data_IF_868847710880
#
_entry.id   IF_868847710880
#
_cell.length_a   1.000
_cell.length_b   1.000
_cell.length_c   1.000
_cell.angle_alpha   90.00
_cell.angle_beta   90.00
_cell.angle_gamma   90.00
#
_symmetry.space_group_name_H-M   'P 1'
#
loop_
_entity.id
_entity.type
_entity.pdbx_description
1 polymer ?
#
# COMPACT_ATOMS: atom_id res chain seq x y z
N UNK A 1 29.11 -25.72 72.94
CA UNK A 1 27.96 -25.02 72.19
C UNK A 1 28.44 -23.56 72.57
N UNK A 2 28.52 -22.54 71.12
CA UNK A 2 28.54 -21.70 70.97
C UNK A 2 28.59 -21.39 69.61
N UNK A 3 27.33 -21.01 68.92
CA UNK A 3 26.73 -20.91 68.07
C UNK A 3 26.86 -19.66 67.26
N UNK A 4 27.62 -20.19 65.79
CA UNK A 4 27.95 -18.95 64.94
C UNK A 4 26.87 -18.83 63.91
N UNK A 5 26.11 -17.78 64.05
CA UNK A 5 24.89 -17.47 62.52
C UNK A 5 25.18 -15.88 63.05
N UNK A 6 26.05 -14.97 61.96
CA UNK A 6 25.55 -13.51 61.43
C UNK A 6 24.76 -13.57 60.03
N UNK A 7 23.90 -12.71 59.33
CA UNK A 7 23.51 -13.17 58.53
C UNK A 7 24.40 -12.57 57.38
N UNK A 8 24.72 -13.95 56.27
CA UNK A 8 24.89 -13.47 55.02
C UNK A 8 24.18 -12.12 54.31
N UNK A 9 25.06 -11.35 53.30
CA UNK A 9 24.50 -10.48 52.75
C UNK A 9 24.62 -10.48 51.44
N UNK A 10 23.89 -11.05 50.72
CA UNK A 10 23.73 -11.44 49.63
C UNK A 10 23.79 -10.14 48.66
N UNK A 11 24.85 -10.13 47.75
CA UNK A 11 25.12 -9.14 47.01
C UNK A 11 24.49 -9.43 45.85
N UNK A 12 24.09 -8.46 45.29
CA UNK A 12 23.10 -8.28 44.13
C UNK A 12 24.04 -8.45 42.43
N UNK A 13 23.49 -9.23 41.89
CA UNK A 13 24.11 -9.27 40.63
C UNK A 13 24.00 -7.44 39.60
N UNK A 14 25.19 -7.46 39.33
CA UNK A 14 25.21 -6.36 38.55
C UNK A 14 24.28 -6.16 37.56
N UNK A 15 23.36 -4.75 37.57
CA UNK A 15 22.56 -4.95 36.58
C UNK A 15 23.05 -4.34 35.30
N UNK A 16 21.75 -5.58 34.07
CA UNK A 16 22.46 -5.32 32.87
C UNK A 16 22.45 -3.79 32.63
N UNK A 17 23.17 -3.47 31.67
CA UNK A 17 23.10 -1.91 31.33
C UNK A 17 21.74 -1.96 30.49
N UNK A 18 21.23 -0.66 30.84
CA UNK A 18 19.64 -0.67 30.08
C UNK A 18 20.26 -0.10 28.96
N UNK A 19 19.45 -0.63 27.81
CA UNK A 19 19.30 -0.37 26.26
C UNK A 19 19.16 1.23 26.00
N UNK A 20 19.90 2.18 25.43
CA UNK A 20 19.89 3.47 25.40
C UNK A 20 19.00 3.92 24.55
N UNK A 21 18.35 5.15 25.78
CA UNK A 21 17.26 5.40 25.50
C UNK A 21 17.51 6.43 24.37
N UNK A 22 16.54 5.96 23.29
CA UNK A 22 16.86 6.68 21.97
C UNK A 22 16.68 8.29 22.16
N UNK A 23 17.61 8.74 22.33
CA UNK A 23 18.09 10.11 22.10
C UNK A 23 16.99 11.28 21.32
N UNK A 24 16.23 12.06 22.06
CA UNK A 24 15.77 13.38 21.79
C UNK A 24 17.07 13.97 21.34
N UNK A 25 17.60 13.73 20.09
CA UNK A 25 18.03 15.03 19.33
C UNK A 25 17.54 16.37 18.96
N UNK A 26 17.51 17.13 19.53
CA UNK A 26 17.11 18.82 18.95
C UNK A 26 17.13 18.06 17.03
N UNK A 27 15.79 18.19 16.89
CA UNK A 27 15.30 17.88 15.19
C UNK A 27 15.94 18.53 14.60
N UNK A 28 17.26 18.40 13.65
CA UNK A 28 17.77 19.52 12.33
C UNK A 28 16.41 20.02 11.94
N UNK A 29 17.02 21.21 11.56
CA UNK A 29 16.16 22.26 11.16
C UNK A 29 15.72 22.22 9.83
N UNK A 30 16.59 21.46 9.13
CA UNK A 30 15.82 20.72 7.91
C UNK A 30 14.77 20.04 7.65
N UNK A 31 14.88 19.34 9.07
CA UNK A 31 13.48 17.80 9.10
C UNK A 31 11.91 18.25 8.62
N UNK A 32 11.80 19.01 8.81
CA UNK A 32 10.35 19.78 8.30
C UNK A 32 10.42 20.02 7.01
N UNK A 33 11.55 20.27 6.05
CA UNK A 33 11.34 20.66 5.09
C UNK A 33 11.34 19.45 4.18
N UNK A 34 12.07 18.40 4.51
CA UNK A 34 11.80 17.28 4.02
C UNK A 34 11.12 16.42 4.19
N UNK A 35 9.90 16.23 5.09
CA UNK A 35 8.46 16.39 5.72
C UNK A 35 7.58 16.92 4.32
N UNK A 36 7.96 18.24 4.50
CA UNK A 36 6.72 18.90 2.81
C UNK A 36 7.36 18.12 1.52
N UNK A 37 8.87 18.43 1.39
CA UNK A 37 9.32 18.04 0.12
C UNK A 37 8.71 16.52 -0.97
N UNK A 38 8.79 15.18 0.46
CA UNK A 38 8.96 14.26 0.13
C UNK A 38 7.33 14.15 0.20
N UNK A 39 5.93 14.65 0.33
CA UNK A 39 4.71 14.63 0.39
C UNK A 39 4.55 15.59 -0.74
N UNK A 40 5.16 16.70 -0.52
CA UNK A 40 4.33 17.85 -1.81
C UNK A 40 4.83 17.58 -3.43
N UNK A 41 6.22 17.24 -3.43
CA UNK A 41 6.63 17.36 -4.73
C UNK A 41 5.62 15.63 -4.91
N UNK A 42 5.93 14.62 -4.77
CA UNK A 42 4.72 13.68 -5.41
C UNK A 42 3.65 14.07 -5.33
N UNK A 43 2.98 14.50 -4.58
CA UNK A 43 1.55 15.29 -4.75
C UNK A 43 1.21 16.53 -6.17
N UNK A 44 2.05 17.20 -6.15
CA UNK A 44 2.20 18.15 -7.72
C UNK A 44 2.32 17.14 -8.61
N UNK A 45 3.22 16.49 -8.48
CA UNK A 45 3.48 15.48 -10.28
C UNK A 45 2.00 14.86 -10.00
N UNK A 46 1.86 13.94 -9.07
CA UNK A 46 0.64 12.87 -9.54
C UNK A 46 -0.48 14.06 -9.74
N UNK A 47 -0.92 14.94 -9.18
CA UNK A 47 -2.24 15.97 -9.42
C UNK A 47 -2.20 16.29 -10.63
N UNK A 48 -1.32 16.66 -11.20
CA UNK A 48 -0.43 17.35 -12.84
C UNK A 48 -0.73 16.26 -13.90
N UNK A 49 -0.22 14.91 -13.58
CA UNK A 49 -0.45 13.60 -14.23
C UNK A 49 -1.14 13.02 -14.38
N UNK A 50 -2.10 12.77 -13.08
CA UNK A 50 -3.69 12.47 -13.13
C UNK A 50 -4.79 12.79 -14.32
N UNK A 51 -5.46 12.01 -14.50
CA UNK A 51 -6.45 11.63 -15.75
C UNK A 51 -7.17 12.76 -15.43
N UNK A 52 -7.85 13.18 -16.29
CA UNK A 52 -8.99 14.24 -16.67
C UNK A 52 -10.50 14.00 -17.05
N UNK A 53 -10.08 12.80 -17.47
CA UNK A 53 -11.48 12.44 -18.43
C UNK A 53 -11.68 11.03 -17.82
N UNK A 54 -12.47 9.86 -18.26
CA UNK A 54 -12.69 8.15 -18.26
C UNK A 54 -11.29 7.51 -18.39
N UNK A 55 -10.90 6.71 -17.62
CA UNK A 55 -10.23 5.86 -17.86
C UNK A 55 -10.53 4.15 -17.84
N UNK A 56 -9.22 3.66 -18.49
CA UNK A 56 -9.83 2.17 -19.10
C UNK A 56 -9.84 1.09 -18.13
N UNK A 57 -10.35 -0.04 -18.30
CA UNK A 57 -10.54 -0.82 -17.10
C UNK A 57 -11.26 -0.04 -15.63
N UNK A 58 -11.30 -0.64 -14.16
CA UNK A 58 -12.30 -0.32 -12.92
C UNK A 58 -11.83 1.00 -13.12
N UNK A 59 -11.60 2.11 -13.28
CA UNK A 59 -11.26 3.31 -13.13
C UNK A 59 -12.65 4.43 -13.37
N UNK A 60 -13.92 3.80 -14.36
CA UNK A 60 -15.00 4.29 -15.07
C UNK A 60 -16.01 3.73 -14.16
N UNK A 61 -16.16 2.42 -13.84
CA UNK A 61 -17.32 1.98 -13.33
C UNK A 61 -16.90 2.93 -11.80
N UNK A 62 -15.65 3.00 -10.96
CA UNK A 62 -15.05 3.47 -9.60
C UNK A 62 -15.72 5.08 -9.84
N UNK A 63 -15.81 5.84 -10.96
CA UNK A 63 -15.79 7.14 -11.13
C UNK A 63 -17.61 6.80 -11.04
N UNK A 64 -17.81 6.23 -11.67
CA UNK A 64 -19.74 5.91 -11.85
C UNK A 64 -20.05 6.14 -10.63
N UNK A 65 -19.82 4.59 -9.91
CA UNK A 65 -20.36 4.28 -8.68
C UNK A 65 -20.10 5.67 -7.80
N UNK A 66 -18.69 5.99 -7.94
CA UNK A 66 -18.96 7.36 -7.01
C UNK A 66 -19.93 8.69 -7.05
N UNK A 67 -20.00 8.73 -8.19
CA UNK A 67 -21.12 9.80 -8.48
C UNK A 67 -22.56 9.83 -8.04
N UNK A 68 -22.74 8.09 -8.52
CA UNK A 68 -23.97 7.47 -8.60
C UNK A 68 -24.07 6.67 -6.55
N UNK A 69 -23.18 6.79 -5.74
CA UNK A 69 -22.95 6.31 -4.78
C UNK A 69 -23.96 5.06 -4.85
N UNK A 70 -22.90 3.85 -5.20
CA UNK A 70 -23.83 2.40 -6.08
C UNK A 70 -22.69 1.56 -4.93
N UNK A 71 -22.76 0.44 -5.40
CA UNK A 71 -21.84 -0.60 -5.13
C UNK A 71 -21.23 -1.17 -6.22
N UNK A 72 -20.03 -1.10 -5.83
CA UNK A 72 -18.65 -1.22 -7.20
C UNK A 72 -18.57 -3.04 -7.13
N UNK A 73 -17.68 -3.61 -8.10
CA UNK A 73 -17.59 -4.71 -7.97
C UNK A 73 -16.75 -4.97 -6.84
N UNK A 74 -16.76 -6.14 -6.01
CA UNK A 74 -16.03 -7.11 -5.24
C UNK A 74 -14.55 -6.81 -5.26
N UNK A 75 -14.24 -6.47 -4.24
CA UNK A 75 -14.79 -6.36 -2.67
C UNK A 75 -15.67 -5.23 -2.46
N UNK A 76 -16.05 -4.79 -3.13
CA UNK A 76 -17.03 -3.38 -2.99
C UNK A 76 -16.26 -2.23 -2.25
N UNK A 77 -15.41 -2.12 -1.48
CA UNK A 77 -13.93 -1.46 -1.44
C UNK A 77 -14.94 -0.18 -0.85
N UNK A 78 -16.08 -0.22 0.87
CA UNK A 78 -16.57 0.69 0.85
C UNK A 78 -16.11 2.19 1.37
N UNK A 79 -14.57 1.70 2.34
CA UNK A 79 -14.08 3.10 2.57
C UNK A 79 -13.88 3.71 1.55
N UNK A 80 -13.39 3.26 0.47
CA UNK A 80 -13.25 4.04 -1.69
C UNK A 80 -14.10 4.74 -2.05
N UNK A 81 -15.22 3.97 -1.70
CA UNK A 81 -16.61 4.39 -2.59
C UNK A 81 -17.35 5.23 -1.60
N UNK A 82 -16.95 5.74 -0.14
CA UNK A 82 -17.72 7.15 0.65
C UNK A 82 -16.59 7.93 0.45
N UNK A 83 -15.55 7.65 0.41
CA UNK A 83 -14.46 8.82 -0.49
C UNK A 83 -14.53 9.50 -1.24
N UNK A 84 -14.59 8.79 -2.44
CA UNK A 84 -14.96 9.00 -3.61
C UNK A 84 -16.02 9.49 -4.00
N UNK A 85 -17.27 9.30 -3.57
CA UNK A 85 -18.50 10.14 -3.65
C UNK A 85 -18.25 11.52 -2.70
N UNK A 86 -17.10 11.83 -1.61
CA UNK A 86 -17.49 13.16 -1.08
C UNK A 86 -16.11 13.77 -2.23
N UNK A 87 -15.29 12.90 -2.96
CA UNK A 87 -14.69 14.03 -3.61
C UNK A 87 -14.66 14.38 -5.06
N UNK A 88 -16.58 13.77 -5.61
CA UNK A 88 -17.39 14.32 -6.55
C UNK A 88 -18.30 15.58 -6.07
N UNK A 89 -18.15 15.95 -5.07
CA UNK A 89 -18.33 17.21 -4.74
C UNK A 89 -17.41 18.20 -4.55
N UNK A 90 -16.54 18.08 -4.90
CA UNK A 90 -15.07 19.09 -5.01
C UNK A 90 -15.27 20.39 -5.94
N UNK A 91 -15.98 21.46 -5.85
CA UNK A 91 -15.50 21.95 -6.83
C UNK A 91 -14.33 22.45 -7.84
N UNK A 92 -13.94 21.30 -8.46
CA UNK A 92 -12.55 21.54 -9.13
C UNK A 92 -12.46 20.17 -10.43
N UNK A 93 -12.00 20.72 -11.30
CA UNK A 93 -12.01 19.43 -12.82
C UNK A 93 -13.54 18.62 -12.77
N UNK A 94 -12.89 17.88 -13.96
CA UNK A 94 -14.42 16.75 -13.99
C UNK A 94 -13.99 16.21 -13.27
N UNK A 95 -15.52 15.39 -12.51
CA UNK A 95 -15.54 13.76 -11.78
C UNK A 95 -14.52 12.42 -11.69
N UNK A 96 -14.41 12.25 -13.14
CA UNK A 96 -13.15 11.40 -13.19
C UNK A 96 -11.71 12.03 -12.27
N UNK A 97 -11.48 12.97 -12.63
CA UNK A 97 -10.14 13.94 -11.95
C UNK A 97 -10.01 14.20 -10.44
N UNK A 98 -11.55 14.61 -9.67
CA UNK A 98 -12.09 14.42 -8.56
C UNK A 98 -11.89 13.27 -7.68
N UNK A 99 -12.56 12.21 -8.44
CA UNK A 99 -12.49 10.82 -7.85
C UNK A 99 -10.81 10.75 -7.86
N UNK A 100 -10.19 10.56 -8.89
CA UNK A 100 -8.86 10.51 -8.95
C UNK A 100 -8.08 11.22 -8.11
N UNK A 101 -8.60 12.16 -7.16
CA UNK A 101 -7.52 12.47 -5.99
C UNK A 101 -7.26 11.54 -5.05
N UNK A 102 -8.68 10.32 -4.74
CA UNK A 102 -8.89 9.58 -3.75
C UNK A 102 -7.35 8.66 -4.51
N UNK A 103 -6.93 8.99 -5.38
CA UNK A 103 -6.07 8.07 -5.51
C UNK A 103 -4.10 8.59 -5.72
N UNK A 104 -4.57 9.38 -6.30
CA UNK A 104 -3.42 10.45 -5.76
C UNK A 104 -2.96 11.10 -4.82
N UNK A 105 -3.81 11.79 -3.97
CA UNK A 105 -3.56 11.79 -2.21
C UNK A 105 -2.86 10.74 -1.57
N UNK A 106 -3.74 10.30 -1.54
CA UNK A 106 -2.91 8.93 -0.77
C UNK A 106 -2.30 8.12 -0.72
N UNK A 107 -1.74 8.33 -2.15
CA UNK A 107 -0.37 7.51 -2.88
C UNK A 107 0.69 8.75 -2.31
N UNK A 108 0.52 10.01 -2.57
CA UNK A 108 1.63 10.87 -1.96
C UNK A 108 1.76 11.02 -0.18
N UNK A 109 0.87 10.41 0.48
CA UNK A 109 0.80 10.51 1.61
C UNK A 109 1.08 9.14 1.96
N UNK A 110 0.76 8.05 1.09
CA UNK A 110 2.18 6.86 1.46
C UNK A 110 3.32 6.97 1.47
N UNK A 111 3.65 7.91 0.35
CA UNK A 111 5.28 7.86 0.37
C UNK A 111 5.80 8.74 1.11
N UNK A 112 5.15 9.55 2.32
CA UNK A 112 5.61 10.42 3.35
C UNK A 112 5.36 9.02 4.50
N UNK A 113 4.61 8.13 4.63
CA UNK A 113 4.49 7.47 5.59
C UNK A 113 5.57 6.55 5.98
N UNK A 114 6.06 6.05 4.59
CA UNK A 114 6.93 5.21 4.36
C UNK A 114 8.23 5.64 4.13
N UNK A 115 8.65 6.87 4.14
CA UNK A 115 9.35 7.70 4.68
C UNK A 115 10.00 7.93 6.10
N UNK A 116 8.57 8.56 6.75
CA UNK A 116 8.56 8.18 8.28
C UNK A 116 9.19 6.85 8.42
N UNK A 117 8.75 5.80 8.03
CA UNK A 117 8.65 4.74 8.77
C UNK A 117 10.50 3.71 8.64
N UNK A 118 10.78 4.65 7.04
CA UNK A 118 12.52 4.85 6.66
C UNK A 118 13.31 4.96 8.07
N UNK A 119 12.98 6.37 8.34
CA UNK A 119 13.26 7.45 9.30
C UNK A 119 14.37 5.92 10.72
N UNK A 120 12.74 5.72 11.35
CA UNK A 120 12.91 4.46 12.26
C UNK A 120 14.26 3.32 12.15
N UNK A 121 14.20 2.97 10.72
CA UNK A 121 14.76 1.66 9.92
C UNK A 121 16.70 2.59 9.75
N UNK A 122 16.37 3.23 9.43
CA UNK A 122 17.71 3.86 8.68
C UNK A 122 18.59 4.50 9.64
N UNK A 123 17.84 5.54 10.71
CA UNK A 123 18.12 6.79 11.34
C UNK A 123 18.26 7.79 10.55
N UNK A 124 18.34 7.87 9.46
CA UNK A 124 18.79 8.95 8.05
C UNK A 124 17.56 9.36 7.17
N UNK A 125 17.56 10.58 7.80
CA UNK A 125 16.12 11.09 6.70
C UNK A 125 16.57 11.22 5.51
N UNK A 126 17.79 11.83 4.55
CA UNK A 126 17.93 11.48 3.37
C UNK A 126 18.04 10.75 2.65
N UNK A 127 18.34 9.40 3.34
CA UNK A 127 18.24 8.02 2.86
C UNK A 127 17.18 7.56 2.94
N UNK A 128 16.26 8.35 3.80
CA UNK A 128 14.65 7.75 3.64
C UNK A 128 14.25 8.45 2.76
N UNK A 129 14.66 9.40 2.78
CA UNK A 129 13.83 10.42 1.55
C UNK A 129 14.07 10.26 0.14
N UNK A 130 15.13 10.37 -0.19
CA UNK A 130 15.80 9.93 -1.31
C UNK A 130 14.95 8.29 -1.90
N UNK A 131 14.93 7.20 -1.03
CA UNK A 131 14.38 6.02 -1.43
C UNK A 131 13.17 6.14 -1.20
N UNK A 132 12.01 7.38 -0.52
CA UNK A 132 10.46 7.00 -0.66
C UNK A 132 10.47 8.44 -2.15
N UNK A 133 11.34 8.93 -2.30
CA UNK A 133 11.16 9.44 -4.04
C UNK A 133 11.56 8.65 -5.09
N UNK A 134 12.56 7.94 -4.75
CA UNK A 134 12.71 6.85 -5.80
C UNK A 134 11.67 6.01 -5.85
N UNK A 135 10.85 5.48 -4.97
CA UNK A 135 9.59 4.57 -4.88
C UNK A 135 8.24 5.45 -5.52
N UNK A 136 8.36 6.78 -4.99
CA UNK A 136 7.16 7.79 -5.74
C UNK A 136 6.76 7.50 -6.95
N UNK A 137 8.47 8.07 -7.94
CA UNK A 137 8.68 7.49 -9.33
C UNK A 137 8.99 6.63 -9.80
N UNK A 138 8.56 5.50 -9.10
CA UNK A 138 8.96 4.46 -10.15
C UNK A 138 7.17 4.25 -10.92
N UNK A 139 7.21 3.63 -11.88
CA UNK A 139 6.12 3.12 -12.86
C UNK A 139 5.01 3.09 -12.21
N UNK A 140 5.44 1.66 -11.33
CA UNK A 140 4.35 1.07 -10.41
C UNK A 140 3.55 1.59 -9.91
N UNK A 141 4.15 2.73 -8.91
CA UNK A 141 3.31 3.16 -7.37
C UNK A 141 2.61 4.40 -8.34
N UNK A 142 3.44 5.28 -9.30
CA UNK A 142 2.76 6.52 -10.47
C UNK A 142 1.59 6.17 -10.65
N UNK A 143 1.39 5.21 -11.59
CA UNK A 143 0.44 4.39 -11.98
C UNK A 143 -0.71 4.58 -10.98
N UNK A 144 -0.73 3.98 -10.26
CA UNK A 144 -1.98 3.89 -9.01
C UNK A 144 -2.43 5.27 -8.43
N UNK A 145 -1.45 6.26 -8.83
CA UNK A 145 -1.85 7.55 -8.45
C UNK A 145 -2.40 8.58 -9.94
N UNK A 146 -1.93 7.86 -11.05
CA UNK A 146 -2.47 8.57 -12.22
C UNK A 146 -4.00 8.20 -12.74
N UNK A 147 -4.73 7.65 -12.09
CA UNK A 147 -6.27 7.21 -12.64
C UNK A 147 -6.65 6.68 -11.15
N UNK A 148 -8.27 7.41 -11.51
CA UNK A 148 -9.39 6.30 -10.42
C UNK A 148 -9.28 5.31 -10.22
N UNK A 149 -8.42 4.92 -9.02
CA UNK A 149 -8.34 3.56 -8.52
C UNK A 149 -8.05 3.17 -6.85
N UNK A 150 -8.43 1.46 -6.76
CA UNK A 150 -8.74 1.18 -5.71
C UNK A 150 -7.11 1.36 -4.59
N UNK A 151 -6.16 0.98 -5.26
CA UNK A 151 -5.18 0.77 -5.13
C UNK A 151 -4.16 1.91 -4.69
N UNK A 152 -4.75 3.04 -5.46
CA UNK A 152 -3.61 4.16 -4.42
C UNK A 152 -3.98 4.48 -2.73
N UNK A 153 -4.80 3.99 -2.78
CA UNK A 153 -5.74 4.14 -1.18
C UNK A 153 -5.19 3.00 -0.38
N UNK A 154 -5.50 1.88 -1.41
CA UNK A 154 -4.72 0.31 -0.41
C UNK A 154 -3.09 0.39 0.44
N UNK A 155 -2.28 1.11 -0.78
CA UNK A 155 -0.71 1.53 -0.33
C UNK A 155 -0.60 2.66 0.65
N UNK A 156 -1.57 3.71 0.94
CA UNK A 156 -1.22 4.45 1.92
C UNK A 156 -1.83 3.31 2.96
N UNK A 157 -2.92 2.76 3.33
CA UNK A 157 -3.72 2.12 4.61
C UNK A 157 -2.12 0.60 4.54
N UNK A 158 -1.63 0.24 3.28
CA UNK A 158 -0.06 -0.65 3.88
C UNK A 158 0.95 0.07 4.59
N UNK A 159 1.35 0.98 3.79
CA UNK A 159 2.58 1.97 4.77
C UNK A 159 2.01 2.85 5.70
N UNK A 160 0.89 2.96 6.15
CA UNK A 160 0.63 2.95 7.74
C UNK A 160 0.43 1.94 8.49
N UNK A 161 0.27 0.74 8.08
CA UNK A 161 0.08 -0.64 8.82
C UNK A 161 1.58 -1.04 9.06
N UNK A 162 2.38 -0.21 7.73
CA UNK A 162 3.47 -0.89 8.51
C UNK A 162 4.48 0.12 9.35
N UNK A 163 3.91 1.33 9.04
CA UNK A 163 4.53 2.28 10.24
C UNK A 163 4.41 2.03 11.79
N UNK A 164 3.07 1.42 11.87
CA UNK A 164 2.42 2.14 12.93
C UNK A 164 2.99 0.33 13.56
N UNK A 165 3.19 -1.03 12.83
CA UNK A 165 4.32 -2.05 13.03
C UNK A 165 5.13 -1.90 13.59
N UNK A 166 6.13 -1.06 13.04
CA UNK A 166 7.65 -0.88 13.57
C UNK A 166 7.63 0.15 14.62
N UNK A 167 6.77 0.68 14.79
CA UNK A 167 6.66 1.63 16.17
C UNK A 167 6.03 0.94 17.20
N UNK A 168 5.32 0.12 16.86
CA UNK A 168 4.79 -1.10 17.89
C UNK A 168 5.54 -1.88 18.63
N UNK A 169 6.45 -2.71 17.45
CA UNK A 169 7.55 -3.48 18.16
C UNK A 169 8.43 -2.56 18.46
N UNK A 170 8.99 -1.56 18.21
CA UNK A 170 10.14 -0.93 18.57
C UNK A 170 10.12 -0.21 20.00
N UNK A 171 8.68 0.46 20.30
CA UNK A 171 8.56 0.86 21.62
C UNK A 171 7.25 0.61 22.15
N UNK A 172 7.14 -0.99 22.32
CA UNK A 172 5.70 -1.67 22.45
C UNK A 172 4.72 -0.65 24.21
N UNK A 173 3.66 -0.37 23.46
CA UNK A 173 2.62 -0.45 24.19
C UNK A 173 1.07 -0.51 23.87
N UNK A 174 -0.01 -0.47 24.57
CA UNK A 174 -1.44 -0.91 24.23
C UNK A 174 -1.91 -0.09 23.40
N UNK A 175 -1.52 1.21 23.45
CA UNK A 175 -2.19 2.36 22.40
C UNK A 175 -2.13 1.94 20.98
N UNK A 176 -0.39 1.68 20.79
CA UNK A 176 0.28 1.43 19.29
C UNK A 176 -0.01 0.03 18.66
N UNK A 177 -0.56 -1.08 19.50
CA UNK A 177 -1.22 -2.45 19.03
C UNK A 177 -2.76 -1.89 18.79
N UNK A 178 -3.53 -1.04 19.61
CA UNK A 178 -4.61 -0.68 19.36
C UNK A 178 -4.78 0.21 17.91
N UNK A 179 -3.79 1.22 17.72
CA UNK A 179 -3.75 2.10 16.23
C UNK A 179 -3.41 0.99 15.48
N UNK A 180 -2.51 0.05 15.38
CA UNK A 180 -2.07 -1.15 14.33
C UNK A 180 -3.60 -1.61 14.19
N UNK A 181 -4.36 -2.50 14.95
CA UNK A 181 -5.34 -3.12 14.88
C UNK A 181 -6.38 -2.24 14.35
N UNK A 182 -6.57 -1.05 14.50
CA UNK A 182 -7.84 -0.01 13.91
C UNK A 182 -7.25 0.28 12.87
N UNK A 183 -6.14 0.23 12.37
CA UNK A 183 -5.59 0.81 10.96
C UNK A 183 -5.85 -0.50 10.31
N UNK A 184 -5.59 -2.06 10.55
CA UNK A 184 -5.83 -3.20 9.74
C UNK A 184 -6.92 -3.44 9.71
N UNK A 185 -7.96 -3.25 10.56
CA UNK A 185 -9.48 -3.22 10.35
C UNK A 185 -9.94 -2.51 9.16
N UNK A 186 -9.77 -1.29 9.07
CA UNK A 186 -9.61 -0.35 8.03
C UNK A 186 -9.08 -0.67 6.31
N UNK A 187 -7.60 -1.16 6.35
CA UNK A 187 -7.67 -1.72 5.59
C UNK A 187 -8.23 -3.14 5.01
N UNK A 188 -8.74 -3.98 5.88
CA UNK A 188 -10.00 -4.46 5.59
C UNK A 188 -11.25 -4.51 5.07
N UNK A 189 -11.39 -3.27 5.40
CA UNK A 189 -12.79 -2.54 4.86
C UNK A 189 -12.30 -1.89 3.73
N UNK A 190 -11.25 -1.78 2.82
CA UNK A 190 -11.20 -1.38 1.73
C UNK A 190 -10.65 -2.49 1.05
N UNK A 191 -9.83 -3.11 1.20
CA UNK A 191 -9.35 -4.29 0.17
C UNK A 191 -8.45 -5.08 0.60
N UNK A 192 -8.61 -6.72 0.12
CA UNK A 192 -8.38 -8.00 0.77
C UNK A 192 -7.09 -8.23 0.62
N UNK A 193 -6.72 -8.02 -0.19
CA UNK A 193 -5.21 -7.64 -0.31
C UNK A 193 -4.08 -7.08 1.41
N UNK A 194 -4.93 -6.64 1.78
CA UNK A 194 -4.67 -6.03 3.30
C UNK A 194 -4.34 -7.72 3.85
N UNK A 195 -4.37 -8.74 3.75
CA UNK A 195 -4.07 -10.12 4.25
C UNK A 195 -2.58 -10.23 4.16
N UNK A 196 -2.04 -9.80 2.93
CA UNK A 196 -0.39 -9.77 3.27
C UNK A 196 0.18 -8.90 4.01
N UNK A 197 -0.20 -7.68 4.20
CA UNK A 197 0.33 -6.31 5.30
C UNK A 197 -0.02 -7.12 6.46
N UNK A 198 -1.44 -7.65 6.80
CA UNK A 198 -1.79 -7.67 7.85
C UNK A 198 -1.31 -9.31 8.85
N UNK A 199 -1.33 -10.37 8.15
CA UNK A 199 -0.68 -11.37 8.14
C UNK A 199 0.85 -11.34 8.87
N UNK A 200 2.07 -10.31 7.92
CA UNK A 200 3.11 -10.16 8.41
C UNK A 200 3.76 -9.07 9.49
N UNK A 201 2.02 -8.40 9.82
CA UNK A 201 2.31 -7.40 10.89
C UNK A 201 2.00 -8.58 12.57
N UNK A 202 1.36 -9.53 11.89
CA UNK A 202 1.01 -10.20 13.19
C UNK A 202 2.44 -10.74 13.68
N UNK A 203 2.83 -11.48 12.48
CA UNK A 203 3.91 -12.54 12.89
C UNK A 203 4.97 -10.92 13.19
N UNK A 204 5.35 -10.05 13.16
CA UNK A 204 6.19 -9.13 13.48
C UNK A 204 5.75 -8.54 14.59
N UNK A 205 4.51 -8.31 15.58
CA UNK A 205 4.34 -8.43 16.61
C UNK A 205 4.79 -9.46 17.64
N UNK A 206 3.95 -10.69 17.62
CA UNK A 206 4.56 -12.10 18.10
C UNK A 206 5.74 -12.20 18.32
N UNK A 207 6.59 -11.89 17.11
CA UNK A 207 8.59 -12.10 17.28
C UNK A 207 9.00 -11.10 18.04
N UNK A 208 8.22 -9.76 18.18
CA UNK A 208 8.80 -8.98 19.41
C UNK A 208 8.39 -9.42 21.09
N UNK A 209 9.72 -9.69 21.59
CA UNK A 209 9.47 -9.96 22.73
C UNK A 209 8.70 -8.97 23.56
N UNK A 210 8.62 -7.75 23.49
CA UNK A 210 8.35 -6.36 24.37
C UNK A 210 6.71 -6.18 23.75
N UNK A 211 5.76 -6.98 23.05
CA UNK A 211 4.74 -6.99 22.80
C UNK A 211 4.29 -7.93 23.78
N UNK A 212 4.50 -8.94 24.08
CA UNK A 212 4.04 -10.36 25.09
C UNK A 212 2.93 -9.48 26.09
N UNK A 213 4.04 -9.10 27.00
CA UNK A 213 2.96 -8.60 28.25
C UNK A 213 2.02 -7.82 27.94
N UNK A 214 1.89 -7.02 27.06
CA UNK A 214 0.29 -6.46 26.01
C UNK A 214 -0.54 -7.24 26.11
N UNK A 215 -0.41 -8.31 26.05
CA UNK A 215 -1.50 -9.39 26.02
C UNK A 215 -2.44 -10.29 26.82
N UNK A 216 -3.54 -9.69 27.34
CA UNK A 216 -4.42 -10.33 27.93
C UNK A 216 -5.94 -10.22 27.68
N UNK A 217 -6.39 -11.26 27.96
CA UNK A 217 -8.28 -11.34 27.49
C UNK A 217 -8.81 -10.25 27.35
N UNK A 218 -8.61 -8.80 27.84
CA UNK A 218 -9.86 -8.18 27.70
C UNK A 218 -9.12 -6.81 27.12
N UNK A 219 -7.69 -6.69 26.65
CA UNK A 219 -6.66 -6.02 25.85
C UNK A 219 -6.65 -7.20 24.80
N UNK A 220 -6.78 -8.02 24.30
CA UNK A 220 -6.91 -8.78 23.07
C UNK A 220 -8.58 -8.28 22.81
N UNK A 221 -9.98 -8.68 23.28
CA UNK A 221 -10.69 -8.25 23.41
C UNK A 221 -10.98 -7.17 22.66
N UNK A 222 -10.11 -5.40 23.56
CA UNK A 222 -10.14 -4.02 22.93
C UNK A 222 -9.58 -4.43 21.70
N UNK A 223 -8.42 -4.59 21.07
CA UNK A 223 -8.06 -4.78 19.89
C UNK A 223 -8.56 -5.61 18.99
N UNK A 224 -9.75 -6.73 19.19
CA UNK A 224 -10.38 -7.09 18.60
C UNK A 224 -11.57 -5.98 17.84
N UNK A 225 -12.30 -5.61 18.90
CA UNK A 225 -13.15 -4.56 18.70
C UNK A 225 -12.70 -3.26 17.76
N UNK A 226 -11.57 -2.66 18.16
CA UNK A 226 -10.82 -1.44 17.46
C UNK A 226 -10.82 -2.27 15.99
N UNK A 227 -10.66 -3.44 15.31
CA UNK A 227 -10.20 -4.03 14.39
C UNK A 227 -11.60 -4.58 13.58
N UNK A 228 -12.55 -5.08 14.66
CA UNK A 228 -14.15 -5.05 13.73
C UNK A 228 -14.98 -3.48 13.78
N UNK A 229 -14.54 -2.54 14.53
CA UNK A 229 -15.43 -1.32 14.29
C UNK A 229 -14.89 -0.89 12.75
N UNK A 230 -14.31 -0.92 12.03
CA UNK A 230 -13.93 -0.29 10.87
C UNK A 230 -14.44 -1.26 9.66
N UNK A 231 -14.89 -2.52 10.17
CA UNK A 231 -15.51 -3.07 9.19
C UNK A 231 -17.10 -3.12 9.04
N UNK A 232 -17.73 -2.38 10.20
CA UNK A 232 -19.02 -2.05 9.71
C UNK A 232 -19.28 -1.07 8.84
N UNK A 233 -17.98 -0.50 7.98
CA UNK A 233 -18.31 -0.02 6.98
C UNK A 233 -18.86 -0.70 5.29
N UNK A 234 -18.98 -2.03 5.72
CA UNK A 234 -19.43 -3.06 5.28
C UNK A 234 -20.97 -3.09 5.21
N UNK A 235 -21.60 -2.58 6.27
CA UNK A 235 -23.07 -2.47 6.91
C UNK A 235 -23.70 -1.05 5.80
N UNK A 236 -22.46 0.13 5.93
CA UNK A 236 -23.04 1.19 4.94
C UNK A 236 -23.03 1.02 3.31
N UNK A 237 -22.43 -0.54 2.69
CA UNK A 237 -22.42 -1.01 1.61
C UNK A 237 -23.89 -1.13 1.37
N UNK A 238 -23.93 -2.41 2.27
CA UNK A 238 -25.57 -2.48 2.53
C UNK A 238 -26.60 -1.76 2.11
N UNK A 239 -26.92 -0.84 2.93
CA UNK A 239 -27.38 0.37 2.96
C UNK A 239 -27.66 0.60 1.49
N UNK A 240 -26.59 1.10 0.89
CA UNK A 240 -26.48 1.32 -0.28
C UNK A 240 -27.06 0.39 -1.26
N UNK A 241 -26.86 -1.01 -1.02
CA UNK A 241 -27.17 -2.01 -2.13
C UNK A 241 -29.00 -1.66 -1.89
N UNK A 242 -29.62 -0.92 -0.78
CA UNK A 242 -31.03 -1.53 -1.19
C UNK A 242 -32.00 0.15 -1.51
N UNK A 243 -30.82 0.99 -1.97
CA UNK A 243 -31.55 1.78 -2.76
C UNK A 243 -31.40 1.78 -4.15
N UNK A 244 -32.72 2.31 -4.97
CA UNK A 244 -32.71 2.36 -6.55
C UNK A 244 -31.04 2.91 -6.67
N UNK A 245 -29.97 2.02 -7.75
CA UNK A 245 -28.88 2.60 -8.11
C UNK A 245 -28.95 1.77 -9.45
N UNK A 246 -27.88 2.73 -10.64
CA UNK A 246 -27.64 2.36 -11.65
C UNK A 246 -26.90 1.23 -11.75
N UNK A 247 -25.90 0.93 -10.78
CA UNK A 247 -24.87 0.11 -10.63
C UNK A 247 -25.11 -0.61 -9.62
N UNK A 248 -25.44 -2.20 -9.10
CA UNK A 248 -25.49 -2.87 -7.96
C UNK A 248 -24.97 -4.36 -8.13
N UNK A 249 -23.31 -4.21 -8.05
CA UNK A 249 -22.72 -5.12 -8.48
C UNK A 249 -22.88 -6.06 -7.35
N UNK A 250 -23.18 -7.54 -7.47
CA UNK A 250 -22.97 -8.75 -6.43
C UNK A 250 -24.00 -8.73 -6.01
N UNK A 251 -25.57 -7.40 -6.14
CA UNK A 251 -27.26 -7.66 -5.92
C UNK A 251 -27.16 -8.24 -4.33
N UNK A 252 -26.63 -7.38 -3.64
CA UNK A 252 -26.63 -7.10 -2.36
C UNK A 252 -27.85 -7.86 -1.46
N UNK A 253 -28.60 -8.03 -1.55
CA UNK A 253 -30.20 -8.57 -0.94
C UNK A 253 -29.83 -9.16 0.58
N UNK A 254 -28.76 -9.97 0.41
CA UNK A 254 -29.09 -10.78 1.62
C UNK A 254 -27.82 -11.14 2.48
N UNK A 255 -27.68 -11.29 3.76
CA UNK A 255 -26.10 -11.11 4.32
C UNK A 255 -25.31 -12.22 3.43
N UNK A 256 -25.69 -13.66 3.20
CA UNK A 256 -24.99 -14.51 2.37
C UNK A 256 -24.43 -13.47 1.03
N UNK A 257 -25.12 -13.19 -0.07
CA UNK A 257 -24.53 -12.08 -0.85
C UNK A 257 -23.66 -11.11 -0.17
N UNK A 258 -23.80 -10.75 1.03
CA UNK A 258 -22.89 -9.80 1.02
C UNK A 258 -21.43 -10.55 1.40
N UNK A 259 -21.79 -11.58 1.85
CA UNK A 259 -20.16 -11.78 2.42
C UNK A 259 -19.27 -12.88 1.00
N UNK A 260 -20.19 -13.00 0.25
CA UNK A 260 -19.62 -13.64 -1.01
C UNK A 260 -19.15 -12.18 -1.62
N UNK A 261 -19.82 -11.28 -1.74
CA UNK A 261 -18.67 -9.84 -1.86
C UNK A 261 -17.70 -9.41 -1.33
N UNK A 262 -17.98 -9.02 -0.70
CA UNK A 262 -16.37 -8.87 0.96
C UNK A 262 -15.71 -9.74 0.16
N UNK A 263 -15.49 -11.20 0.54
CA UNK A 263 -14.61 -12.03 0.37
C UNK A 263 -14.01 -12.01 -1.10
N UNK A 264 -14.59 -11.13 -2.04
CA UNK A 264 -13.99 -11.53 -3.36
C UNK A 264 -14.50 -13.14 -4.10
N UNK A 265 -15.13 -13.55 -3.19
CA UNK A 265 -15.75 -15.08 -3.80
C UNK A 265 -15.97 -15.40 -5.66
N UNK A 266 -16.51 -14.20 -5.84
CA UNK A 266 -16.93 -14.21 -7.72
C UNK A 266 -15.67 -14.28 -8.21
N UNK A 267 -14.71 -14.49 -7.73
CA UNK A 267 -13.05 -14.38 -8.11
C UNK A 267 -12.23 -15.65 -8.16
N UNK A 268 -13.13 -16.28 -7.68
CA UNK A 268 -12.22 -17.52 -7.24
C UNK A 268 -11.66 -18.70 -8.21
N UNK A 269 -12.99 -18.33 -9.11
CA UNK A 269 -12.61 -19.60 -10.66
C UNK A 269 -11.20 -18.75 -11.21
N UNK A 270 -10.49 -17.63 -10.66
CA UNK A 270 -9.57 -16.94 -10.86
C UNK A 270 -8.49 -17.73 -10.56
N UNK A 271 -8.30 -18.17 -9.29
CA UNK A 271 -6.92 -19.04 -8.95
C UNK A 271 -6.89 -20.41 -9.28
N UNK A 272 -5.57 -20.10 -9.22
CA UNK A 272 -4.78 -21.45 -9.93
C UNK A 272 -5.43 -22.37 -11.31
N UNK A 273 -6.04 -21.23 -11.93
CA UNK A 273 -6.82 -21.92 -13.21
C UNK A 273 -6.69 -22.19 -14.13
N UNK A 274 -4.58 -21.93 -14.65
CA UNK A 274 -4.58 -22.05 -15.77
C UNK A 274 -4.43 -23.87 -16.11
N UNK A 275 -5.42 -24.03 -17.77
CA UNK A 275 -4.43 -25.26 -17.69
C UNK A 275 -3.40 -25.59 -17.76
N UNK A 276 -3.50 -27.42 -18.01
CA UNK A 276 -2.17 -27.86 -17.76
C UNK A 276 -1.19 -27.86 -16.72
N UNK A 277 -1.14 -27.19 -15.75
CA UNK A 277 0.12 -27.53 -14.65
C UNK A 277 1.81 -26.90 -15.06
N UNK A 278 1.59 -25.62 -15.99
CA UNK A 278 2.62 -24.93 -16.50
C UNK A 278 2.80 -23.26 -16.08
N UNK A 279 1.83 -23.10 -15.12
CA UNK A 279 0.92 -21.91 -14.84
C UNK A 279 2.38 -20.90 -13.99
N UNK A 280 3.16 -21.71 -13.24
CA UNK A 280 4.31 -21.09 -12.37
C UNK A 280 5.59 -20.53 -13.65
N UNK A 281 5.74 -21.72 -14.97
CA UNK A 281 6.16 -21.49 -15.88
C UNK A 281 5.74 -20.33 -16.85
N UNK A 282 4.93 -20.22 -16.91
CA UNK A 282 4.09 -18.79 -17.43
C UNK A 282 4.32 -17.43 -16.63
N UNK A 283 4.16 -17.82 -15.25
CA UNK A 283 4.47 -16.62 -14.42
C UNK A 283 5.89 -16.19 -14.73
N UNK A 284 6.50 -17.31 -14.73
CA UNK A 284 8.05 -17.06 -14.63
C UNK A 284 8.53 -15.93 -16.12
N UNK A 285 8.56 -16.40 -16.76
CA UNK A 285 8.04 -15.44 -18.17
C UNK A 285 7.73 -14.18 -18.19
N UNK A 286 6.55 -14.39 -17.69
CA UNK A 286 6.27 -13.04 -17.16
C UNK A 286 6.44 -12.14 -17.01
N UNK A 287 7.21 -12.47 -15.62
CA UNK A 287 7.80 -11.59 -14.86
C UNK A 287 9.14 -11.59 -15.27
N UNK A 288 9.75 -12.12 -16.02
CA UNK A 288 11.08 -11.97 -16.73
C UNK A 288 10.41 -10.61 -18.18
N UNK A 289 9.02 -10.92 -18.69
CA UNK A 289 9.00 -9.85 -19.38
C UNK A 289 8.93 -8.22 -18.77
N UNK A 290 8.11 -8.65 -17.65
CA UNK A 290 7.67 -7.26 -17.14
C UNK A 290 9.11 -6.82 -16.41
N UNK A 291 9.80 -7.38 -15.96
CA UNK A 291 11.39 -7.26 -15.59
C UNK A 291 12.27 -6.84 -16.49
N UNK A 292 11.42 -7.12 -17.62
CA UNK A 292 12.27 -6.84 -18.94
C UNK A 292 11.57 -5.36 -19.69
N UNK A 293 10.32 -4.98 -19.21
CA UNK A 293 9.68 -3.70 -19.93
C UNK A 293 9.33 -2.76 -19.90
N UNK A 294 9.72 -2.81 -18.20
CA UNK A 294 9.51 -1.26 -17.29
C UNK A 294 11.10 -0.93 -17.32
N UNK A 295 11.11 0.60 -18.17
CA UNK A 295 12.34 1.48 -17.68
C UNK A 295 12.27 2.04 -16.59
N UNK A 296 12.24 0.96 -15.47
CA UNK A 296 12.30 1.38 -14.36
C UNK A 296 13.30 1.95 -13.43
N UNK A 297 13.96 2.80 -12.72
CA UNK A 297 15.00 3.29 -12.31
C UNK A 297 15.86 2.22 -11.65
N UNK A 298 15.25 0.99 -11.49
CA UNK A 298 15.86 -0.07 -10.50
C UNK A 298 16.33 -0.97 -11.30
N UNK A 299 16.15 -0.56 -12.72
CA UNK A 299 17.22 -1.19 -13.75
C UNK A 299 18.74 -0.55 -14.22
N UNK A 300 18.64 0.57 -13.86
CA UNK A 300 20.03 1.50 -14.22
C UNK A 300 21.01 1.08 -12.96
N UNK A 301 20.53 0.09 -11.84
CA UNK A 301 20.90 -0.89 -11.10
C UNK A 301 20.59 -2.13 -10.72
N UNK A 302 20.38 -2.93 -11.75
CA UNK A 302 19.74 -4.09 -11.29
C UNK A 302 20.60 -5.10 -10.23
N UNK A 303 21.71 -4.64 -10.48
CA UNK A 303 22.79 -5.74 -9.49
C UNK A 303 22.99 -4.92 -8.24
N UNK A 304 23.99 -4.02 -8.67
CA UNK A 304 24.05 -3.23 -7.63
C UNK A 304 22.55 -2.50 -6.56
N UNK A 305 21.61 -2.54 -6.78
CA UNK A 305 20.30 -2.57 -6.30
C UNK A 305 19.92 -3.73 -5.23
N UNK A 306 20.02 -4.74 -6.14
CA UNK A 306 19.89 -6.06 -5.65
C UNK A 306 21.02 -6.37 -4.40
N UNK A 307 22.20 -5.98 -4.80
CA UNK A 307 23.29 -5.86 -3.75
C UNK A 307 23.05 -4.78 -2.34
N UNK A 308 22.41 -4.25 -2.68
CA UNK A 308 21.46 -2.93 -1.79
C UNK A 308 20.47 -3.69 -0.53
N UNK A 309 19.84 -4.41 -1.70
CA UNK A 309 18.97 -4.90 -1.00
C UNK A 309 19.12 -6.06 0.18
N UNK A 310 20.34 -7.14 -0.19
CA UNK A 310 20.59 -8.25 0.08
C UNK A 310 21.52 -8.06 1.24
N UNK A 311 21.79 -6.77 1.40
CA UNK A 311 22.82 -5.75 2.55
C UNK A 311 21.69 -5.50 3.35
N UNK A 312 20.67 -4.82 2.54
CA UNK A 312 19.23 -4.49 4.08
C UNK A 312 18.92 -5.49 4.60
N UNK A 313 18.74 -6.66 3.64
CA UNK A 313 18.30 -8.13 4.59
C UNK A 313 19.49 -8.95 5.84
N UNK A 314 20.69 -8.75 5.32
CA UNK A 314 21.60 -9.42 6.11
C UNK A 314 21.59 -7.96 7.15
N UNK A 315 21.81 -6.73 7.17
CA UNK A 315 21.25 -5.41 8.22
C UNK A 315 19.98 -5.81 9.19
N UNK A 316 19.05 -6.19 8.36
CA UNK A 316 17.84 -6.33 8.88
C UNK A 316 17.57 -7.85 10.08
N UNK A 317 18.58 -9.06 9.72
CA UNK A 317 18.47 -10.28 9.97
C UNK A 317 18.62 -10.37 11.87
N UNK A 318 19.66 -8.93 11.84
CA UNK A 318 19.64 -8.75 13.36
C UNK A 318 18.26 -7.89 14.32
N UNK A 319 17.65 -8.21 13.18
CA UNK A 319 15.71 -7.26 14.01
C UNK A 319 15.12 -8.21 12.95
N UNK A 320 14.52 -9.61 13.63
CA UNK A 320 13.64 -10.66 13.29
C UNK A 320 12.02 -9.76 13.15
N UNK A 321 11.42 -9.14 14.13
CA UNK A 321 10.32 -8.17 13.77
C UNK A 321 10.27 -7.84 12.53
N UNK A 322 11.50 -6.63 12.13
CA UNK A 322 11.30 -5.85 11.18
C UNK A 322 11.73 -6.76 9.72
N UNK A 323 12.28 -7.88 9.82
CA UNK A 323 12.62 -8.50 8.99
C UNK A 323 11.57 -9.43 8.57
N UNK A 324 10.54 -9.95 9.46
CA UNK A 324 9.47 -10.56 9.02
C UNK A 324 8.55 -10.19 8.60
N UNK A 325 8.03 -8.72 8.87
CA UNK A 325 7.20 -7.86 8.51
C UNK A 325 7.88 -7.81 6.79
N UNK A 326 8.56 -7.41 6.61
CA UNK A 326 9.10 -6.91 5.24
C UNK A 326 8.96 -8.81 4.27
N UNK A 327 9.50 -9.45 5.10
CA UNK A 327 9.71 -10.99 4.10
C UNK A 327 8.22 -11.44 3.75
N UNK A 328 7.51 -11.83 4.85
CA UNK A 328 6.17 -12.53 4.93
C UNK A 328 4.83 -11.53 4.34
N UNK A 329 4.83 -10.03 4.12
CA UNK A 329 4.35 -9.19 3.29
C UNK A 329 4.88 -9.22 1.67
N UNK A 330 6.42 -9.61 1.58
CA UNK A 330 6.31 -10.16 0.31
C UNK A 330 6.06 -11.06 0.06
N UNK A 331 6.32 -12.12 0.48
CA UNK A 331 6.06 -13.68 0.37
C UNK A 331 4.38 -13.69 -0.13
N UNK A 332 3.82 -13.01 0.75
CA UNK A 332 2.44 -13.60 0.66
C UNK A 332 1.92 -12.71 -0.70
N UNK A 333 1.66 -11.81 -0.85
CA UNK A 333 2.12 -11.16 -1.75
C UNK A 333 2.42 -11.75 -3.52
N UNK A 334 3.67 -12.29 -3.44
CA UNK A 334 4.09 -12.58 -4.24
C UNK A 334 3.38 -14.31 -4.91
N UNK A 335 3.26 -15.07 -3.72
CA UNK A 335 2.31 -16.18 -3.37
C UNK A 335 1.07 -16.19 -4.42
N UNK A 336 0.12 -15.25 -3.91
CA UNK A 336 -1.10 -14.86 -4.08
C UNK A 336 -1.13 -14.28 -5.48
N UNK A 337 -0.31 -13.38 -6.39
CA UNK A 337 0.16 -13.14 -7.43
C UNK A 337 -0.08 -13.84 -8.48
N UNK A 338 0.83 -14.57 -7.99
CA UNK A 338 1.06 -15.76 -8.99
C UNK A 338 0.18 -17.01 -9.22
N UNK A 339 -0.45 -16.91 -8.20
CA UNK A 339 -2.00 -17.50 -8.34
C UNK A 339 -3.13 -17.27 -8.78
N UNK A 340 -2.97 -16.10 -9.08
CA UNK A 340 -4.00 -15.21 -9.33
C UNK A 340 -4.15 -14.83 -10.57
N UNK A 341 -4.98 -14.95 -11.33
CA UNK A 341 -5.16 -15.02 -13.19
C UNK A 341 -6.16 -13.93 -13.28
N UNK A 342 -5.12 -13.05 -13.59
CA UNK A 342 -5.95 -11.61 -14.14
C UNK A 342 -5.24 -10.38 -15.46
N UNK A 343 -5.54 -9.81 -15.61
CA UNK A 343 -4.37 -9.23 -16.54
C UNK A 343 -3.74 -7.89 -16.33
N UNK A 344 -3.99 -7.30 -15.01
CA UNK A 344 -3.61 -5.87 -14.26
C UNK A 344 -2.72 -6.76 -13.14
N UNK A 345 -1.70 -7.77 -13.01
CA UNK A 345 -1.35 -8.11 -11.36
C UNK A 345 -0.34 -7.50 -11.59
N UNK A 346 0.38 -6.43 -12.18
CA UNK A 346 1.44 -5.42 -11.95
C UNK A 346 0.77 -4.86 -10.32
N UNK A 347 -0.36 -4.12 -10.14
CA UNK A 347 -0.70 -3.71 -8.79
C UNK A 347 -0.90 -4.70 -8.08
N UNK A 348 -0.69 -6.11 -7.82
CA UNK A 348 -0.35 -7.11 -7.17
C UNK A 348 0.69 -7.16 -6.19
N UNK A 349 1.44 -6.15 -6.79
CA UNK A 349 2.61 -6.56 -6.13
C UNK A 349 3.80 -5.19 -5.65
N UNK A 350 2.94 -4.33 -5.86
CA UNK A 350 3.02 -3.07 -4.98
C UNK A 350 3.94 -3.62 -3.39
N UNK A 351 2.85 -4.07 -2.34
CA UNK A 351 3.78 -4.62 -1.35
C UNK A 351 4.86 -5.63 -1.60
N UNK A 352 5.29 -5.68 -2.45
CA UNK A 352 6.57 -6.26 -2.78
C UNK A 352 7.78 -5.39 -2.92
N UNK A 353 7.01 -4.39 -4.12
CA UNK A 353 7.93 -3.25 -4.06
C UNK A 353 8.25 -2.31 -3.44
N UNK A 354 7.01 -2.01 -2.57
CA UNK A 354 7.49 -1.15 -1.30
C UNK A 354 8.41 -2.09 0.02
N UNK A 355 8.51 -3.08 0.28
CA UNK A 355 9.37 -4.31 0.96
C UNK A 355 10.93 -4.10 0.67
N UNK A 356 11.12 -4.38 -1.19
CA UNK A 356 12.06 -4.40 -1.64
C UNK A 356 12.62 -3.10 -1.60
N UNK A 357 12.10 -1.59 -1.89
CA UNK A 357 12.52 -0.26 -1.33
C UNK A 357 12.82 0.00 0.09
N UNK A 358 12.00 -0.26 1.06
CA UNK A 358 12.49 -0.39 2.40
C UNK A 358 13.68 -1.54 3.38
N UNK A 359 14.14 -2.60 1.73
CA UNK A 359 15.60 -3.28 2.54
C UNK A 359 16.28 -2.28 1.65
N UNK A 360 16.34 -2.02 0.55
CA UNK A 360 17.03 -1.55 -0.27
C UNK A 360 17.85 -0.08 0.69
N UNK A 361 16.86 0.53 1.37
CA UNK A 361 16.99 1.42 1.73
C UNK A 361 18.15 1.65 3.25
N UNK A 362 18.07 0.20 3.73
CA UNK A 362 18.49 0.06 4.87
C UNK A 362 20.14 -0.71 4.28
N UNK A 363 20.29 -1.27 3.60
CA UNK A 363 21.41 -1.54 3.19
C UNK A 363 22.10 -0.64 2.38
N UNK A 364 21.68 0.51 2.10
CA UNK A 364 22.04 1.44 1.05
C UNK A 364 22.83 2.40 2.54
N UNK A 365 21.71 2.58 3.83
CA UNK A 365 22.76 3.03 4.99
C UNK A 365 23.51 2.39 5.31
N UNK A 366 23.46 1.30 5.36
CA UNK A 366 24.99 -0.08 5.92
C UNK A 366 26.43 0.20 5.00
N UNK A 367 26.14 0.27 3.68
CA UNK A 367 27.17 0.74 2.27
C UNK A 367 27.52 1.99 3.01
N UNK A 368 26.84 2.86 3.24
CA UNK A 368 27.31 4.22 3.44
C UNK A 368 28.16 4.59 4.78
N UNK A 369 27.77 3.36 6.29
CA UNK A 369 28.40 3.44 7.53
C UNK A 369 29.99 2.50 6.92
N UNK A 370 29.77 2.17 5.58
CA UNK A 370 30.99 0.84 5.96
C UNK A 370 32.00 1.84 4.53
N UNK A 371 31.81 2.94 3.92
CA UNK A 371 32.73 4.21 3.59
C UNK A 371 32.47 4.60 2.21
N UNK A 372 31.39 4.45 2.08
CA UNK A 372 30.51 4.98 0.75
C UNK A 372 30.50 6.82 1.28
N UNK A 373 31.57 7.08 1.30
CA UNK A 373 31.65 8.58 1.73
C UNK A 373 30.55 9.60 1.43
N UNK A 374 30.01 10.68 2.82
CA UNK A 374 28.92 11.15 2.39
C UNK A 374 28.79 12.08 0.81
N UNK A 375 29.89 12.82 0.24
CA UNK A 375 29.67 13.49 -0.75
C UNK A 375 29.00 12.77 -1.95
N UNK A 376 29.65 11.86 -2.16
CA UNK A 376 29.38 10.58 -3.22
C UNK A 376 28.18 10.38 -3.31
N UNK A 377 27.33 10.11 -1.73
CA UNK A 377 26.13 9.44 -2.07
C UNK A 377 25.03 10.85 -2.31
N UNK A 378 25.07 11.93 -1.95
CA UNK A 378 24.70 13.15 -2.13
C UNK A 378 24.22 13.50 -3.58
N UNK A 379 25.00 12.72 -4.25
CA UNK A 379 25.07 13.30 -6.00
C UNK A 379 24.02 11.98 -6.27
N UNK A 380 24.38 10.77 -6.07
CA UNK A 380 23.63 9.40 -6.30
C UNK A 380 21.92 9.52 -5.74
N UNK A 381 21.98 10.30 -4.89
CA UNK A 381 20.60 10.53 -4.36
C UNK A 381 19.68 11.44 -5.54
N UNK A 382 20.08 12.40 -5.99
CA UNK A 382 19.63 13.20 -6.84
C UNK A 382 19.05 12.29 -7.85
N UNK A 383 20.13 11.20 -8.66
CA UNK A 383 20.16 10.42 -9.68
C UNK A 383 18.76 9.30 -9.61
N UNK A 384 19.07 8.97 -8.31
CA UNK A 384 18.24 7.88 -8.04
C UNK A 384 16.32 8.44 -7.95
N UNK A 385 16.67 9.47 -7.98
CA UNK A 385 14.93 10.39 -8.17
C UNK A 385 14.53 10.99 -9.42
N UNK A 386 15.64 11.56 -9.63
CA UNK A 386 15.41 12.18 -11.32
C UNK A 386 15.56 11.28 -12.38
N UNK A 387 16.10 10.11 -12.19
CA UNK A 387 16.09 9.31 -13.07
C UNK A 387 14.84 8.81 -13.36
N UNK A 388 14.33 8.22 -12.66
CA UNK A 388 12.89 8.06 -12.41
C UNK A 388 11.82 8.37 -12.74
N UNK A 389 11.97 10.09 -12.26
CA UNK A 389 11.04 10.84 -12.56
C UNK A 389 10.83 11.00 -13.67
N UNK A 390 11.72 11.30 -14.71
CA UNK A 390 11.71 11.59 -15.69
C UNK A 390 11.90 10.22 -17.27
N UNK A 391 12.05 9.21 -16.74
CA UNK A 391 12.11 8.24 -17.41
C UNK A 391 10.90 7.46 -17.49
N UNK A 392 10.19 7.65 -16.01
CA UNK A 392 8.41 7.50 -16.45
C UNK A 392 7.36 8.14 -16.68
N UNK A 393 7.92 9.42 -16.28
CA UNK A 393 6.67 10.90 -16.64
C UNK A 393 5.73 10.52 -18.11
N UNK A 394 6.20 10.00 -19.24
CA UNK A 394 5.57 10.22 -20.64
C UNK A 394 4.69 8.61 -20.29
N UNK A 395 5.17 8.12 -19.43
CA UNK A 395 4.40 6.53 -19.59
C UNK A 395 3.14 6.61 -18.49
N UNK A 396 3.31 7.53 -17.51
CA UNK A 396 2.68 7.68 -16.26
C UNK A 396 1.67 8.97 -16.43
N UNK A 397 2.06 10.06 -17.17
CA UNK A 397 1.14 11.23 -17.61
C UNK A 397 0.06 10.63 -18.39
N UNK A 398 -1.43 10.65 -17.17
CA UNK A 398 -2.36 10.85 -18.25
C UNK A 398 -3.18 11.74 -18.62
N UNK A 399 -2.74 13.05 -18.32
CA UNK A 399 -3.64 14.18 -18.08
C UNK A 399 -4.07 14.55 -19.29
N UNK A 400 -3.49 14.18 -20.44
CA UNK A 400 -3.98 14.32 -21.74
C UNK A 400 -4.91 13.20 -22.30
N UNK A 401 -4.89 11.86 -21.39
CA UNK A 401 -5.28 10.67 -22.51
C UNK A 401 -7.36 10.89 -22.42
N UNK A 402 -7.48 11.05 -23.34
CA UNK A 402 -8.71 10.74 -23.73
C UNK A 402 -9.30 9.66 -24.79
N UNK A 403 -8.49 8.71 -24.62
CA UNK A 403 -8.31 7.37 -25.55
C UNK A 403 -10.37 6.68 -25.20
N UNK A 404 -10.28 6.30 -23.77
CA UNK A 404 -11.53 6.08 -23.34
C UNK A 404 -12.42 6.61 -24.09
N UNK A 405 -12.59 8.17 -23.93
CA UNK A 405 -13.97 8.99 -24.10
C UNK A 405 -14.17 9.31 -25.40
N UNK A 406 -12.98 8.97 -26.22
CA UNK A 406 -13.16 9.32 -27.74
C UNK A 406 -13.98 7.72 -28.64
N UNK A 407 -13.36 6.41 -27.35
CA UNK A 407 -13.77 5.69 -28.02
C UNK A 407 -15.05 5.52 -27.47
N UNK A 408 -15.68 5.63 -26.39
CA UNK A 408 -17.36 5.91 -26.49
C UNK A 408 -17.98 6.56 -27.31
N UNK A 409 -17.69 7.87 -27.51
CA UNK A 409 -18.40 8.80 -28.16
C UNK A 409 -18.46 7.73 -29.59
N UNK A 410 -17.48 7.33 -29.98
CA UNK A 410 -17.69 6.45 -31.36
C UNK A 410 -18.27 5.72 -31.81
N UNK A 411 -18.09 4.77 -30.32
CA UNK A 411 -19.47 3.70 -30.05
C UNK A 411 -20.36 4.29 -30.21
N UNK A 412 -21.00 5.15 -29.19
CA UNK A 412 -22.42 5.75 -29.41
C UNK A 412 -22.61 6.53 -30.43
N UNK A 413 -22.04 7.01 -30.88
CA UNK A 413 -22.60 7.67 -32.39
C UNK A 413 -22.62 6.60 -33.50
N UNK A 414 -22.52 5.38 -33.06
CA UNK A 414 -22.80 4.82 -34.40
C UNK A 414 -24.09 3.55 -33.63
N UNK A 415 -24.56 3.76 -32.59
CA UNK A 415 -25.60 3.50 -31.83
C UNK A 415 -27.13 4.00 -32.01
N UNK A 416 -28.09 3.24 -32.64
CA UNK A 416 -29.49 4.13 -32.83
C UNK A 416 -30.14 4.65 -31.62
N UNK A 417 -30.43 5.81 -31.74
CA UNK A 417 -31.69 6.33 -30.48
C UNK A 417 -32.16 5.48 -30.00
N UNK A 418 -32.77 5.05 -28.81
CA UNK A 418 -33.51 4.09 -27.74
C UNK A 418 -33.30 2.64 -28.06
N UNK A 419 -31.73 2.39 -28.52
CA UNK A 419 -31.22 0.90 -28.39
C UNK A 419 -30.59 0.76 -27.06
N UNK A 420 -31.38 -0.67 -27.29
CA UNK A 420 -29.82 -1.01 -25.39
C UNK A 420 -28.90 -1.58 -26.50
N UNK A 421 -27.62 -1.25 -25.08
CA UNK A 421 -26.41 -1.69 -25.34
C UNK A 421 -26.75 -2.53 -24.22
N UNK A 422 -25.91 -3.56 -24.92
CA UNK A 422 -25.25 -4.69 -23.96
C UNK A 422 -23.87 -5.46 -24.17
N UNK A 423 -23.06 -5.23 -22.80
CA UNK A 423 -21.72 -5.74 -22.77
C UNK A 423 -22.11 -7.26 -21.82
N UNK A 424 -20.55 -7.24 -21.87
CA UNK A 424 -20.14 -8.27 -21.04
C UNK A 424 -20.58 -7.57 -19.46
N UNK A 425 -20.51 -6.33 -18.97
CA UNK A 425 -20.28 -6.31 -17.92
C UNK A 425 -21.38 -5.40 -17.55
N UNK A 426 -22.60 -4.83 -18.35
CA UNK A 426 -22.96 -3.47 -18.22
C UNK A 426 -24.17 -3.27 -19.30
N UNK A 427 -25.32 -3.59 -19.19
CA UNK A 427 -26.68 -3.03 -19.98
C UNK A 427 -26.94 -1.75 -19.72
N UNK A 428 -26.72 -0.80 -20.75
CA UNK A 428 -27.27 0.50 -20.66
C UNK A 428 -28.16 1.13 -21.75
N UNK A 429 -29.11 1.50 -21.42
CA UNK A 429 -30.35 1.77 -22.46
C UNK A 429 -30.22 3.50 -22.97
N UNK A 430 -29.99 3.93 -24.23
CA UNK A 430 -29.26 4.69 -24.83
C UNK A 430 -30.56 5.59 -25.25
N UNK A 431 -30.62 6.67 -25.44
CA UNK A 431 -31.71 7.96 -25.44
C UNK A 431 -32.79 7.68 -25.17
N UNK A 432 -33.16 9.47 -24.24
CA UNK A 432 -34.47 9.76 -24.24
C UNK A 432 -34.65 10.73 -25.58
#
# INVERSE_FOLDING_TARGET
MSDPSGPARLTSPAGSPAPPALGRGASKPWAPVLDVVVFGLPLAVFCTTLARGPSWGDSTELTLVAQTLSVAHPTGYPLYVLLAHIATLLPVGEIPFRVGLVSAVPVALAVWVIYRALVLLTESLPISATAALALAFSQELWSQASVPEVYGLHVLLTAAAIWATVRAIGAPTFRRLALLAFILGLSFAHHGMTLFIGSASIVAVLLSPGTRPLFNPGRIAALVGLFVLPLTLYGALWLIAHRPAPIDQGHLSTPMELARHMTGRQFSYRMFSQPGGSWLGHEAKRLVREAASQPCPWKIACLPYLVLVVMGIRRLAGRPPVLALLGVSALADVLYTVGYNIPDKSAYYLNLYVSLAMAGAVGLQDAIRLGAGHGRWSRLAWLLVLVPLVTNFGRSDRAGDTSMADYTKYIVALVPARSLVVTDDIILWWGF
#
